data_IF_454708600834
#
_entry.id   IF_454708600834
#
_cell.length_a   1.000
_cell.length_b   1.000
_cell.length_c   1.000
_cell.angle_alpha   90.00
_cell.angle_beta   90.00
_cell.angle_gamma   90.00
#
_symmetry.space_group_name_H-M   'P 1'
#
loop_
_entity.id
_entity.type
_entity.pdbx_description
1 polymer ?
#
# COMPACT_ATOMS: atom_id res chain seq x y z
N UNK A 1 -24.72 -56.78 -47.74
CA UNK A 1 -24.95 -55.29 -47.70
C UNK A 1 -25.10 -54.64 -46.62
N UNK A 2 -24.85 -54.63 -45.47
CA UNK A 2 -25.39 -53.83 -44.24
C UNK A 2 -24.32 -53.06 -43.73
N UNK A 3 -24.23 -52.08 -43.30
CA UNK A 3 -23.33 -51.12 -42.21
C UNK A 3 -22.07 -50.71 -43.01
N UNK A 4 -22.62 -49.42 -43.34
CA UNK A 4 -21.42 -47.98 -43.50
C UNK A 4 -22.43 -47.00 -42.98
N UNK A 5 -23.14 -46.74 -42.25
CA UNK A 5 -23.90 -45.52 -41.97
C UNK A 5 -23.45 -45.11 -40.35
N UNK A 6 -22.85 -45.33 -39.49
CA UNK A 6 -22.56 -45.06 -38.40
C UNK A 6 -21.12 -44.33 -37.64
N UNK A 7 -20.34 -44.11 -38.43
CA UNK A 7 -19.17 -43.96 -38.33
C UNK A 7 -18.61 -42.14 -38.21
N UNK A 8 -20.11 -41.59 -39.09
CA UNK A 8 -20.74 -40.01 -39.29
C UNK A 8 -20.19 -38.90 -38.68
N UNK A 9 -21.52 -40.15 -37.64
CA UNK A 9 -22.12 -38.94 -36.22
C UNK A 9 -20.78 -38.79 -34.90
N UNK A 10 -19.77 -40.18 -34.58
CA UNK A 10 -19.09 -40.15 -33.66
C UNK A 10 -17.90 -38.36 -33.65
N UNK A 11 -17.81 -38.77 -34.67
CA UNK A 11 -16.53 -37.38 -35.49
C UNK A 11 -17.03 -36.03 -35.39
N UNK A 12 -18.28 -35.50 -35.28
CA UNK A 12 -19.14 -34.41 -34.86
C UNK A 12 -19.22 -34.18 -33.78
N UNK A 13 -19.16 -34.82 -32.55
CA UNK A 13 -19.72 -34.53 -31.50
C UNK A 13 -18.41 -34.49 -30.42
N UNK A 14 -17.00 -34.77 -31.42
CA UNK A 14 -15.51 -35.01 -30.32
C UNK A 14 -14.94 -33.30 -31.03
N UNK A 15 -15.85 -32.79 -31.85
CA UNK A 15 -14.82 -31.28 -32.39
C UNK A 15 -15.65 -30.31 -31.59
N UNK A 16 -16.67 -30.78 -30.99
CA UNK A 16 -17.48 -29.13 -30.43
C UNK A 16 -17.01 -28.95 -28.69
N UNK A 17 -16.17 -30.24 -28.62
CA UNK A 17 -16.02 -30.03 -26.93
C UNK A 17 -14.50 -29.34 -26.69
N UNK A 18 -13.78 -28.89 -27.95
CA UNK A 18 -12.72 -28.37 -27.99
C UNK A 18 -12.57 -26.56 -28.03
N UNK A 19 -13.87 -26.47 -27.82
CA UNK A 19 -14.35 -24.66 -27.75
C UNK A 19 -13.30 -24.14 -26.56
N UNK A 20 -12.17 -24.19 -26.25
CA UNK A 20 -11.49 -23.92 -25.12
C UNK A 20 -11.73 -22.25 -25.14
N UNK A 21 -12.50 -21.92 -23.73
CA UNK A 21 -12.71 -20.51 -24.31
C UNK A 21 -11.74 -19.66 -24.36
N UNK A 22 -11.27 -18.77 -24.93
CA UNK A 22 -9.92 -18.03 -25.18
C UNK A 22 -10.06 -17.17 -23.83
N UNK A 23 -9.31 -17.03 -23.06
CA UNK A 23 -9.20 -16.25 -21.78
C UNK A 23 -8.35 -14.80 -22.58
N UNK A 24 -8.82 -13.78 -22.44
CA UNK A 24 -8.35 -12.18 -22.93
C UNK A 24 -7.12 -12.90 -22.14
N UNK A 25 -5.80 -11.71 -22.70
CA UNK A 25 -4.53 -11.68 -22.34
C UNK A 25 -4.54 -10.65 -20.49
N UNK A 26 -4.02 -10.77 -19.66
CA UNK A 26 -3.86 -9.35 -19.07
C UNK A 26 -3.65 -8.32 -19.36
N UNK A 27 -3.90 -7.17 -19.32
CA UNK A 27 -3.85 -5.46 -19.60
C UNK A 27 -2.13 -5.83 -19.17
N UNK A 28 -1.04 -5.80 -20.36
CA UNK A 28 0.06 -6.18 -20.06
C UNK A 28 0.97 -5.12 -19.51
N UNK A 29 0.57 -3.72 -20.48
CA UNK A 29 1.15 -2.66 -19.31
C UNK A 29 0.28 -1.67 -19.20
N UNK A 30 0.63 -0.39 -17.93
CA UNK A 30 -0.56 0.48 -17.49
C UNK A 30 0.59 1.63 -17.45
N UNK A 31 -0.04 3.01 -17.49
CA UNK A 31 0.59 4.03 -16.85
C UNK A 31 0.11 4.29 -15.40
N UNK A 32 1.15 4.63 -14.12
CA UNK A 32 0.35 4.83 -13.35
C UNK A 32 0.92 6.66 -12.59
N UNK A 33 0.77 6.80 -11.64
CA UNK A 33 0.69 7.82 -10.55
C UNK A 33 0.04 7.42 -8.89
N UNK A 34 1.17 8.20 -7.91
CA UNK A 34 1.12 7.84 -7.28
C UNK A 34 1.29 9.14 -6.33
N UNK A 35 0.44 9.55 -5.38
CA UNK A 35 0.50 10.92 -4.83
C UNK A 35 0.10 10.19 -3.47
N UNK A 36 1.16 11.36 -2.84
CA UNK A 36 0.75 11.30 -0.84
C UNK A 36 0.91 12.61 -0.72
N UNK A 37 -0.21 13.05 0.56
CA UNK A 37 -0.23 14.05 1.33
C UNK A 37 0.01 14.06 2.46
N UNK A 38 0.15 14.54 3.30
CA UNK A 38 -0.52 14.89 5.28
C UNK A 38 -1.31 15.22 5.23
N UNK A 39 -2.35 15.13 5.79
CA UNK A 39 -3.50 15.58 6.76
C UNK A 39 -3.29 16.33 7.62
N UNK A 40 -3.25 17.94 6.89
CA UNK A 40 -2.47 18.78 8.33
C UNK A 40 -3.94 19.39 8.97
N UNK A 41 -5.01 18.55 9.07
CA UNK A 41 -6.25 18.95 10.36
C UNK A 41 -5.52 18.49 11.76
N UNK A 42 -6.33 19.40 12.54
CA UNK A 42 -5.85 19.19 13.92
C UNK A 42 -6.39 17.88 14.57
N UNK A 43 -7.60 17.05 13.65
CA UNK A 43 -8.05 15.90 13.96
C UNK A 43 -6.85 14.86 13.75
N UNK A 44 -6.20 14.79 12.81
CA UNK A 44 -5.28 13.92 11.51
C UNK A 44 -4.05 14.29 12.18
N UNK A 45 -3.24 15.14 12.03
CA UNK A 45 -2.08 15.65 12.72
C UNK A 45 -2.24 16.30 14.35
N UNK A 46 -1.49 15.62 15.13
CA UNK A 46 -1.09 16.02 16.26
C UNK A 46 0.20 16.19 16.84
N UNK A 47 0.56 16.95 17.08
CA UNK A 47 1.71 17.64 18.29
C UNK A 47 1.75 17.48 19.52
N UNK A 48 2.04 17.25 20.42
CA UNK A 48 2.55 17.22 21.75
C UNK A 48 3.95 18.28 22.66
N UNK A 49 3.35 18.38 23.65
CA UNK A 49 4.59 19.34 23.98
C UNK A 49 5.29 19.03 25.18
N UNK A 50 6.56 18.63 25.48
CA UNK A 50 7.67 18.13 26.37
C UNK A 50 7.66 18.55 27.76
N UNK A 51 6.67 20.08 27.56
CA UNK A 51 7.10 20.98 28.97
C UNK A 51 5.99 20.94 29.50
N UNK A 52 5.95 21.55 30.75
CA UNK A 52 4.97 21.49 31.61
C UNK A 52 4.00 22.88 31.80
N UNK A 53 4.02 23.30 30.70
CA UNK A 53 3.07 24.58 30.31
C UNK A 53 3.03 24.87 28.72
N UNK A 54 2.26 23.90 28.13
CA UNK A 54 2.22 24.16 26.24
C UNK A 54 1.73 25.16 26.36
N UNK A 55 2.63 26.07 25.39
CA UNK A 55 2.19 27.90 24.64
C UNK A 55 1.04 27.60 24.42
N UNK A 56 0.70 28.59 23.81
CA UNK A 56 -0.68 28.64 22.58
C UNK A 56 0.07 27.98 21.07
N UNK A 57 -0.49 27.29 20.70
CA UNK A 57 -0.08 26.95 19.32
C UNK A 57 -0.34 27.64 18.24
N UNK A 58 1.07 28.41 17.56
CA UNK A 58 1.20 29.74 16.93
C UNK A 58 2.49 28.54 15.57
N UNK A 59 2.47 29.33 14.62
CA UNK A 59 3.91 28.70 13.57
C UNK A 59 5.14 29.53 13.92
N UNK A 60 5.00 30.30 15.08
CA UNK A 60 6.03 30.28 15.87
C UNK A 60 6.42 29.73 16.81
N UNK A 61 5.95 29.27 17.53
CA UNK A 61 6.16 28.24 18.48
C UNK A 61 6.22 26.48 18.78
N UNK A 62 6.59 26.46 17.81
CA UNK A 62 7.70 25.25 17.48
C UNK A 62 7.19 24.09 16.39
N UNK A 63 6.30 24.02 16.24
CA UNK A 63 5.44 23.53 14.68
C UNK A 63 5.20 24.09 13.76
N UNK A 64 5.21 23.58 12.57
CA UNK A 64 4.58 23.58 11.05
C UNK A 64 4.53 22.67 10.44
N UNK A 65 3.47 22.85 9.74
CA UNK A 65 2.69 21.76 8.57
C UNK A 65 2.41 22.27 7.15
N UNK A 66 2.59 21.40 6.21
CA UNK A 66 2.01 22.08 4.88
C UNK A 66 1.76 20.15 4.68
N UNK A 67 1.02 20.08 3.18
CA UNK A 67 0.36 18.85 2.49
C UNK A 67 2.07 17.97 2.53
N UNK A 68 3.11 18.32 2.56
CA UNK A 68 4.12 17.55 2.21
C UNK A 68 5.26 17.46 3.18
N UNK A 69 5.75 18.55 4.11
CA UNK A 69 6.13 18.56 5.18
C UNK A 69 5.77 19.19 6.46
N UNK A 70 6.01 18.04 7.24
CA UNK A 70 5.96 18.63 9.03
C UNK A 70 7.47 18.88 9.77
N UNK A 71 7.37 19.87 10.18
CA UNK A 71 7.95 20.27 11.41
C UNK A 71 8.06 20.53 12.70
N UNK A 72 9.02 20.33 13.33
CA UNK A 72 8.66 20.56 14.76
C UNK A 72 10.48 20.92 15.92
N UNK A 73 10.20 21.45 17.11
CA UNK A 73 11.46 21.25 17.33
C UNK A 73 11.08 23.18 17.95
N UNK A 74 12.18 23.63 18.01
CA UNK A 74 12.49 25.05 18.12
C UNK A 74 12.48 25.93 17.46
N UNK A 75 12.16 27.32 17.98
CA UNK A 75 11.37 28.05 17.12
C UNK A 75 11.77 28.94 16.21
N UNK A 76 13.39 28.74 15.80
CA UNK A 76 14.26 29.62 15.20
C UNK A 76 14.74 29.32 13.88
N UNK A 77 14.37 27.77 13.89
CA UNK A 77 15.58 27.32 13.35
C UNK A 77 14.60 26.65 12.03
N UNK A 78 15.39 25.82 10.89
CA UNK A 78 14.90 25.10 9.78
C UNK A 78 15.53 23.82 9.73
N UNK A 79 14.63 22.82 9.16
CA UNK A 79 15.48 21.64 8.57
C UNK A 79 16.77 21.53 8.08
N UNK A 80 16.85 22.87 7.40
CA UNK A 80 18.38 22.78 6.38
C UNK A 80 19.52 23.47 7.41
N UNK A 81 18.93 24.03 8.61
CA UNK A 81 20.04 24.75 9.58
C UNK A 81 20.12 23.78 10.54
N UNK A 82 19.61 22.47 10.80
CA UNK A 82 19.97 21.39 11.62
C UNK A 82 19.01 21.82 13.09
N UNK A 83 18.17 22.44 13.44
CA UNK A 83 17.55 23.07 14.20
C UNK A 83 15.62 22.60 14.61
N UNK A 84 15.48 22.01 13.71
CA UNK A 84 14.05 21.42 13.55
C UNK A 84 14.07 19.74 13.09
N UNK A 85 13.45 18.86 13.78
CA UNK A 85 12.90 17.99 13.33
C UNK A 85 12.02 17.91 12.33
N UNK A 86 11.84 17.03 11.20
CA UNK A 86 10.37 16.94 10.11
C UNK A 86 10.70 16.02 9.90
N UNK A 87 9.07 15.53 9.11
CA UNK A 87 9.14 14.57 8.28
C UNK A 87 8.26 14.95 6.95
N UNK A 88 8.96 14.71 6.14
CA UNK A 88 8.98 15.29 4.44
C UNK A 88 8.73 13.79 3.52
N UNK A 89 6.77 13.93 2.53
CA UNK A 89 6.90 13.20 1.48
C UNK A 89 7.64 13.78 0.64
N UNK A 90 8.67 13.11 0.04
CA UNK A 90 8.91 13.32 -1.24
C UNK A 90 9.22 12.41 -2.21
N UNK A 91 9.40 12.78 -3.42
CA UNK A 91 9.17 11.59 -4.82
C UNK A 91 7.17 11.68 -5.06
N UNK A 92 6.64 12.45 -4.24
CA UNK A 92 5.12 12.86 -4.63
C UNK A 92 4.97 14.31 -5.86
N UNK A 93 3.92 13.70 -7.28
CA UNK A 93 3.93 12.72 -7.61
C UNK A 93 4.87 11.72 -8.25
N UNK A 94 4.56 10.37 -8.14
CA UNK A 94 5.80 9.50 -8.27
C UNK A 94 4.76 9.08 -9.20
N UNK A 95 5.47 8.67 -10.75
CA UNK A 95 4.65 8.41 -12.25
C UNK A 95 5.37 7.49 -12.87
N UNK A 96 5.12 6.74 -13.63
CA UNK A 96 5.73 5.68 -14.89
C UNK A 96 4.81 5.05 -15.56
N UNK A 97 5.41 4.24 -16.23
CA UNK A 97 4.94 3.02 -16.55
C UNK A 97 5.27 1.82 -15.80
N UNK A 98 4.36 1.06 -15.46
CA UNK A 98 4.16 -0.41 -14.80
C UNK A 98 3.77 -1.41 -15.95
N UNK A 99 4.26 -2.55 -15.77
CA UNK A 99 4.29 -3.88 -16.41
C UNK A 99 3.07 -4.67 -15.42
N UNK A 100 1.85 -5.36 -15.79
CA UNK A 100 1.48 -6.73 -15.26
C UNK A 100 2.74 -7.98 -14.93
N UNK A 101 2.22 -8.11 -14.04
CA UNK A 101 3.52 -9.38 -13.34
C UNK A 101 5.11 -8.72 -13.61
N UNK A 102 5.32 -7.58 -13.54
CA UNK A 102 6.02 -7.00 -13.59
C UNK A 102 7.74 -6.84 -12.61
N UNK A 103 8.53 -6.11 -12.34
CA UNK A 103 8.95 -5.38 -11.78
C UNK A 103 8.75 -4.19 -10.79
N UNK A 104 8.99 -4.32 -9.59
CA UNK A 104 8.64 -3.26 -8.62
C UNK A 104 8.95 -1.94 -9.34
N UNK A 105 8.20 -0.68 -9.15
CA UNK A 105 8.14 0.35 -9.91
C UNK A 105 7.96 1.44 -8.39
N UNK A 106 9.05 2.58 -8.23
CA UNK A 106 9.17 3.48 -7.32
C UNK A 106 7.14 4.28 -6.83
N UNK A 107 6.96 4.24 -5.65
CA UNK A 107 6.22 4.83 -5.09
C UNK A 107 6.72 6.18 -4.47
N UNK A 108 5.74 7.11 -3.20
CA UNK A 108 6.59 8.16 -2.88
C UNK A 108 7.37 7.42 -1.79
N UNK A 109 8.71 8.27 -1.55
CA UNK A 109 9.75 8.35 0.00
C UNK A 109 8.99 9.09 0.92
N UNK A 110 9.75 9.03 2.45
CA UNK A 110 9.44 9.77 3.34
C UNK A 110 10.73 9.69 3.87
N UNK A 111 11.13 11.01 4.05
CA UNK A 111 12.27 11.24 4.87
C UNK A 111 11.95 11.62 6.19
N UNK A 112 12.68 11.31 7.11
CA UNK A 112 12.71 11.87 8.57
C UNK A 112 13.76 12.55 8.83
N UNK A 113 13.65 13.64 9.29
CA UNK A 113 14.87 14.42 9.55
C UNK A 113 15.13 14.91 11.09
N UNK A 114 15.94 14.01 11.81
CA UNK A 114 16.13 13.55 12.99
C UNK A 114 17.23 14.44 13.64
N UNK A 115 16.33 15.27 14.49
CA UNK A 115 18.07 16.54 14.80
C UNK A 115 17.72 16.46 16.03
N UNK A 116 18.62 16.11 16.98
CA UNK A 116 19.23 16.12 18.50
C UNK A 116 19.30 17.39 19.17
N UNK A 117 19.33 18.67 18.98
CA UNK A 117 18.86 20.14 19.15
C UNK A 117 17.79 20.27 19.88
N UNK A 118 16.53 19.42 19.73
CA UNK A 118 15.31 19.71 20.34
C UNK A 118 15.64 20.42 22.03
N UNK A 119 15.01 21.33 22.09
CA UNK A 119 15.04 22.15 23.31
C UNK A 119 14.21 21.77 24.37
N UNK A 120 14.56 21.75 25.84
CA UNK A 120 13.44 21.64 26.58
C UNK A 120 12.18 22.45 26.32
N UNK A 121 11.08 21.95 26.68
CA UNK A 121 9.38 22.31 25.80
C UNK A 121 9.12 22.65 24.48
N UNK A 122 10.08 21.70 23.85
CA UNK A 122 10.10 21.35 22.39
C UNK A 122 8.53 21.10 22.11
N UNK A 123 8.22 20.95 21.32
CA UNK A 123 6.55 20.50 19.96
C UNK A 123 7.40 19.18 19.56
N UNK A 124 7.12 18.41 19.82
CA UNK A 124 6.96 16.79 18.74
C UNK A 124 6.01 16.26 18.15
N UNK A 125 6.35 16.02 16.77
CA UNK A 125 5.42 15.16 16.40
C UNK A 125 4.43 14.00 17.11
N UNK A 126 3.52 13.77 17.33
CA UNK A 126 2.79 12.34 18.08
C UNK A 126 1.77 11.78 17.19
N UNK A 127 0.74 12.33 16.34
CA UNK A 127 0.39 11.29 15.20
C UNK A 127 0.37 12.23 14.12
N UNK A 128 0.41 11.81 12.59
CA UNK A 128 -0.40 12.17 11.39
C UNK A 128 -0.90 11.28 10.68
N UNK A 129 -1.94 11.66 9.52
CA UNK A 129 -2.29 11.10 8.62
C UNK A 129 -1.89 11.39 7.40
N UNK A 130 -1.65 10.27 6.47
CA UNK A 130 -1.19 10.75 4.93
C UNK A 130 -2.10 9.68 4.30
N UNK A 131 -2.79 10.71 3.66
CA UNK A 131 -3.66 10.41 2.42
C UNK A 131 -2.76 10.50 0.73
N UNK A 132 -3.13 9.09 0.51
CA UNK A 132 -2.97 8.57 -0.42
C UNK A 132 -3.34 8.56 -1.82
N UNK A 133 -3.51 8.55 -2.77
CA UNK A 133 -4.18 8.01 -4.36
C UNK A 133 -2.97 7.04 -5.37
N UNK A 134 -3.65 6.36 -5.87
CA UNK A 134 -3.20 5.18 -6.90
C UNK A 134 -3.84 5.64 -8.33
N UNK A 135 -3.52 6.12 -8.94
CA UNK A 135 -4.37 5.99 -10.50
C UNK A 135 -3.78 5.15 -11.50
N UNK A 136 -4.26 4.24 -12.02
CA UNK A 136 -3.93 3.41 -13.30
C UNK A 136 -4.44 3.66 -14.53
N UNK A 137 -3.73 3.76 -15.28
CA UNK A 137 -4.32 3.98 -16.86
C UNK A 137 -3.90 3.45 -17.62
N UNK A 138 -4.88 2.75 -18.94
CA UNK A 138 -4.39 1.97 -20.22
C UNK A 138 -6.13 1.93 -20.87
N UNK A 139 -5.10 1.36 -21.93
CA UNK A 139 -6.74 1.45 -23.20
C UNK A 139 -8.22 1.08 -22.99
N UNK A 140 -8.51 1.75 -22.61
CA UNK A 140 -10.03 1.59 -22.28
C UNK A 140 -10.12 1.02 -20.61
N UNK A 141 -9.26 1.60 -20.08
CA UNK A 141 -9.40 1.37 -18.20
C UNK A 141 -8.67 1.89 -17.30
N UNK A 142 -9.40 2.86 -16.66
CA UNK A 142 -8.74 3.83 -15.45
C UNK A 142 -9.20 3.37 -14.22
N UNK A 143 -8.71 3.90 -13.74
CA UNK A 143 -8.55 3.06 -12.10
C UNK A 143 -7.87 4.25 -10.89
N UNK A 144 -8.82 4.26 -10.00
CA UNK A 144 -8.27 5.11 -9.00
C UNK A 144 -8.59 4.78 -7.47
N UNK A 145 -7.33 4.62 -6.73
CA UNK A 145 -7.93 3.76 -5.38
C UNK A 145 -7.40 4.82 -4.52
N UNK A 146 -7.82 5.02 -3.64
CA UNK A 146 -7.28 5.98 -2.20
C UNK A 146 -7.85 5.65 -1.04
N UNK A 147 -6.67 5.72 -0.44
CA UNK A 147 -6.11 5.01 0.80
C UNK A 147 -5.32 6.04 2.05
N UNK A 148 -5.85 5.58 3.01
CA UNK A 148 -4.76 6.58 4.36
C UNK A 148 -4.43 5.63 5.50
N UNK A 149 -3.22 6.20 5.61
CA UNK A 149 -2.01 5.54 6.63
C UNK A 149 -2.05 6.23 8.14
N UNK A 150 -2.09 5.94 8.83
CA UNK A 150 -1.49 6.74 10.23
C UNK A 150 -0.61 6.50 10.49
N UNK A 151 0.37 7.43 10.91
CA UNK A 151 1.34 7.39 11.53
C UNK A 151 1.32 7.82 13.10
N UNK A 152 1.69 6.58 14.32
CA UNK A 152 2.27 7.66 15.19
C UNK A 152 3.58 7.72 15.41
N UNK A 153 4.23 8.50 15.91
CA UNK A 153 5.73 9.07 16.22
C UNK A 153 6.10 8.97 17.66
N UNK A 154 7.13 8.68 18.20
CA UNK A 154 7.89 9.09 19.23
C UNK A 154 8.93 9.80 19.28
N UNK A 155 9.41 10.68 19.92
CA UNK A 155 10.70 11.56 19.88
C UNK A 155 11.18 11.13 20.95
N UNK A 156 12.64 10.46 20.75
CA UNK A 156 12.57 9.70 22.16
C UNK A 156 14.00 10.96 22.88
N UNK A 157 14.37 10.86 24.11
CA UNK A 157 15.33 11.35 24.35
C UNK A 157 16.58 11.38 23.78
N UNK A 158 17.40 12.24 23.29
CA UNK A 158 18.46 12.59 22.77
C UNK A 158 19.96 12.13 23.51
N UNK A 159 19.52 10.87 24.26
CA UNK A 159 20.67 10.72 25.44
C UNK A 159 21.07 9.17 24.94
N UNK A 160 22.31 8.87 25.67
CA UNK A 160 22.54 7.45 25.45
C UNK A 160 22.39 6.47 26.62
N UNK A 161 21.02 6.87 27.58
CA UNK A 161 20.88 5.88 28.69
C UNK A 161 19.21 6.35 28.88
N UNK A 162 18.86 5.18 29.59
CA UNK A 162 17.19 4.84 29.73
C UNK A 162 16.27 5.18 28.60
N UNK A 163 16.43 4.20 27.59
CA UNK A 163 15.67 4.95 26.28
C UNK A 163 14.37 4.07 26.71
N UNK A 164 12.87 4.74 26.20
CA UNK A 164 11.96 4.30 27.07
C UNK A 164 11.33 3.01 26.16
N UNK A 165 11.96 2.72 25.07
CA UNK A 165 11.67 2.05 23.73
C UNK A 165 12.25 0.96 23.06
N UNK A 166 13.67 1.07 23.57
CA UNK A 166 14.74 -0.08 23.22
C UNK A 166 16.13 -0.29 24.36
N UNK A 167 15.80 -1.56 24.11
CA UNK A 167 17.11 -2.01 24.87
C UNK A 167 18.51 -1.23 24.50
N UNK A 168 18.71 -0.94 23.20
CA UNK A 168 19.87 -0.85 22.95
C UNK A 168 20.51 0.19 21.64
N UNK A 169 19.67 1.10 21.25
CA UNK A 169 19.83 2.42 20.52
C UNK A 169 20.53 3.63 21.33
N UNK A 170 22.29 3.37 21.00
CA UNK A 170 22.77 4.71 21.77
C UNK A 170 23.11 5.92 20.34
N UNK A 171 22.81 6.86 20.79
CA UNK A 171 21.18 7.19 21.24
C UNK A 171 20.47 6.66 21.00
N UNK A 172 19.46 6.83 21.99
CA UNK A 172 17.69 5.85 21.76
C UNK A 172 17.41 7.25 20.49
N UNK A 173 16.78 6.10 19.68
CA UNK A 173 16.51 6.25 18.29
C UNK A 173 14.56 6.69 18.41
N UNK A 174 14.66 7.39 17.38
CA UNK A 174 12.96 8.20 17.36
C UNK A 174 12.18 7.00 17.13
N UNK A 175 10.91 6.50 16.98
CA UNK A 175 9.78 5.64 16.60
C UNK A 175 8.94 5.67 15.88
N UNK A 176 8.87 4.95 14.51
CA UNK A 176 7.72 5.38 13.81
C UNK A 176 7.00 4.03 13.29
N UNK A 177 5.38 3.96 13.87
CA UNK A 177 4.71 3.15 13.99
C UNK A 177 3.60 3.61 12.22
N UNK A 178 3.79 3.04 11.48
CA UNK A 178 2.75 2.76 9.91
C UNK A 178 1.63 1.93 10.48
N UNK A 179 0.34 2.32 10.16
CA UNK A 179 -1.11 1.52 10.40
C UNK A 179 -1.87 1.96 9.23
N UNK A 180 -2.06 0.86 8.22
CA UNK A 180 -2.58 1.00 6.52
C UNK A 180 -1.92 0.50 5.95
N UNK A 181 -2.41 0.72 5.24
CA UNK A 181 -2.25 -0.22 3.36
C UNK A 181 -2.98 -0.30 2.43
N UNK A 182 -2.39 -0.23 1.18
CA UNK A 182 -3.08 -0.70 -0.13
C UNK A 182 -3.47 -2.03 -0.48
N UNK A 183 -4.82 -2.52 0.63
CA UNK A 183 -5.44 -4.02 0.49
C UNK A 183 -6.04 -4.39 -0.84
N UNK A 184 -6.43 -3.34 -1.82
CA UNK A 184 -7.26 -3.53 -2.96
C UNK A 184 -7.07 -4.04 -3.75
N UNK A 185 -7.71 -5.04 -3.98
CA UNK A 185 -8.01 -5.27 -5.81
C UNK A 185 -8.73 -4.72 -6.82
N UNK A 186 -8.81 -5.26 -8.06
CA UNK A 186 -10.03 -4.97 -8.89
C UNK A 186 -10.02 -6.11 -9.89
N UNK A 187 -11.28 -6.29 -10.92
CA UNK A 187 -11.18 -7.20 -11.73
C UNK A 187 -11.26 -6.91 -12.79
N UNK A 188 -11.11 -6.68 -13.97
CA UNK A 188 -11.01 -6.36 -15.21
C UNK A 188 -10.74 -7.35 -16.18
N UNK A 189 -10.93 -7.59 -17.34
CA UNK A 189 -11.16 -8.61 -18.25
C UNK A 189 -10.71 -9.63 -18.23
N UNK A 190 -11.33 -10.71 -16.72
CA UNK A 190 -11.41 -11.98 -16.52
C UNK A 190 -10.04 -12.35 -15.33
N UNK A 191 -9.50 -11.21 -15.29
CA UNK A 191 -8.39 -10.91 -14.40
C UNK A 191 -8.54 -10.48 -13.03
N UNK A 192 -8.14 -10.61 -11.94
CA UNK A 192 -7.67 -9.72 -10.74
C UNK A 192 -6.24 -9.10 -10.25
N UNK A 193 -6.41 -8.43 -10.33
CA UNK A 193 -5.25 -7.40 -10.18
C UNK A 193 -5.52 -7.29 -8.92
N UNK A 194 -4.28 -7.32 -8.47
CA UNK A 194 -3.78 -6.48 -6.67
C UNK A 194 -2.46 -5.92 -6.72
N UNK A 195 -2.16 -5.48 -5.38
CA UNK A 195 -0.94 -4.70 -5.42
C UNK A 195 -0.15 -5.57 -4.44
N UNK A 196 1.22 -5.74 -4.75
CA UNK A 196 2.31 -6.04 -3.67
C UNK A 196 3.23 -4.75 -3.42
N UNK A 197 3.45 -4.50 -1.92
CA UNK A 197 3.96 -2.60 -1.94
C UNK A 197 5.77 -3.53 -1.03
N UNK A 198 6.25 -3.21 -1.54
CA UNK A 198 7.66 -3.05 -0.45
C UNK A 198 8.42 -1.97 -0.04
N UNK A 199 9.05 -1.67 0.60
CA UNK A 199 9.83 -0.25 1.15
C UNK A 199 11.10 -0.84 1.28
N UNK A 200 12.27 0.21 1.03
CA UNK A 200 14.11 -0.03 1.66
C UNK A 200 13.80 1.14 2.58
N UNK A 201 14.71 1.38 3.87
CA UNK A 201 14.71 -0.12 4.58
C UNK A 201 12.91 -0.91 4.70
N UNK A 202 13.63 -1.98 4.67
CA UNK A 202 12.15 -2.55 4.65
C UNK A 202 11.62 -2.27 6.37
N UNK A 203 10.06 -2.04 6.40
CA UNK A 203 9.57 -2.30 7.59
C UNK A 203 9.87 -3.45 8.42
N UNK A 204 10.13 -3.36 9.53
CA UNK A 204 10.51 -4.29 10.80
C UNK A 204 9.30 -4.90 11.78
N UNK A 205 8.82 -6.03 12.32
CA UNK A 205 7.84 -5.75 13.84
C UNK A 205 9.26 -5.01 14.52
N UNK A 206 8.16 -4.30 15.15
CA UNK A 206 9.12 -3.74 16.48
C UNK A 206 8.55 -4.32 17.91
N UNK A 207 9.42 -3.96 18.85
CA UNK A 207 8.90 -4.37 20.08
C UNK A 207 7.61 -4.19 20.78
N UNK A 208 7.13 -4.73 21.55
CA UNK A 208 5.68 -4.32 22.47
C UNK A 208 5.92 -2.97 23.00
N UNK A 209 7.20 -2.61 23.76
CA UNK A 209 7.74 -1.71 24.40
C UNK A 209 7.66 -0.56 23.49
N UNK A 210 8.45 -0.77 22.22
CA UNK A 210 8.41 0.26 21.14
C UNK A 210 6.98 0.85 20.34
N UNK A 211 6.55 0.01 20.27
CA UNK A 211 4.76 0.12 19.96
C UNK A 211 4.19 0.90 20.77
N UNK A 212 3.98 0.62 22.05
CA UNK A 212 3.44 1.32 22.91
C UNK A 212 4.26 2.56 23.21
N UNK A 213 5.44 2.79 23.38
CA UNK A 213 6.54 4.26 23.23
C UNK A 213 5.91 5.03 22.34
N UNK A 214 5.20 4.71 20.98
CA UNK A 214 5.24 5.15 20.05
C UNK A 214 3.20 5.50 20.09
N UNK A 215 2.72 4.92 21.28
CA UNK A 215 1.45 5.64 21.21
C UNK A 215 0.37 4.36 21.05
N UNK A 216 1.06 3.31 20.56
CA UNK A 216 0.34 2.01 19.48
C UNK A 216 0.73 0.84 20.31
N UNK A 217 -0.76 -0.15 19.69
CA UNK A 217 -0.79 -1.44 20.32
C UNK A 217 0.55 -2.51 20.38
N UNK A 218 0.56 -2.97 20.86
CA UNK A 218 1.61 -4.13 20.65
C UNK A 218 1.55 -5.00 19.62
N UNK A 219 2.85 -5.49 18.77
CA UNK A 219 2.45 -6.10 17.68
C UNK A 219 2.66 -5.20 16.13
N UNK A 220 3.29 -3.83 16.21
CA UNK A 220 3.11 -3.24 15.25
C UNK A 220 4.59 -3.13 14.46
N UNK A 221 4.23 -2.59 13.24
CA UNK A 221 5.32 -2.62 12.14
C UNK A 221 6.03 -0.62 12.75
N UNK A 222 7.23 -1.05 11.49
CA UNK A 222 7.83 0.61 12.20
C UNK A 222 9.17 0.76 11.68
N UNK A 223 9.76 1.63 11.76
CA UNK A 223 11.03 1.34 11.85
C UNK A 223 11.36 2.46 12.83
N UNK A 224 12.92 2.23 13.44
CA UNK A 224 13.65 3.36 14.40
C UNK A 224 14.84 4.50 13.76
N UNK A 225 14.54 5.23 13.60
CA UNK A 225 15.21 6.32 13.33
C UNK A 225 16.38 6.99 14.09
N UNK A 226 17.97 7.41 13.64
CA UNK A 226 19.14 7.08 14.97
C UNK A 226 19.00 8.88 15.35
N UNK A 227 19.22 8.89 16.10
CA UNK A 227 19.44 10.67 16.11
C UNK A 227 20.54 11.36 15.61
N UNK A 228 20.06 12.37 15.05
CA UNK A 228 21.56 13.56 14.29
C UNK A 228 21.74 12.45 13.41
N UNK A 229 20.55 12.05 12.26
CA UNK A 229 20.92 11.59 10.93
C UNK A 229 19.50 11.30 10.28
N UNK A 230 19.49 11.85 9.08
CA UNK A 230 18.35 11.51 8.07
C UNK A 230 17.88 10.71 7.26
N UNK A 231 16.79 10.06 7.35
CA UNK A 231 16.52 8.33 7.27
C UNK A 231 15.18 9.00 6.63
N UNK A 232 15.60 8.32 5.38
CA UNK A 232 14.48 7.90 3.94
C UNK A 232 14.16 7.01 4.25
N UNK A 233 12.84 6.53 4.23
CA UNK A 233 11.91 4.86 3.49
C UNK A 233 11.63 5.37 2.09
N UNK A 234 12.15 4.46 1.08
CA UNK A 234 11.51 4.16 -0.18
C UNK A 234 10.60 3.25 -0.50
N UNK A 235 9.25 3.31 -1.25
CA UNK A 235 8.11 2.65 -1.22
C UNK A 235 8.27 2.33 -2.85
N UNK A 236 8.46 0.65 -3.06
CA UNK A 236 7.53 0.44 -4.72
C UNK A 236 6.53 -0.41 -4.60
N UNK A 237 6.05 -0.28 -5.39
CA UNK A 237 4.99 -1.53 -5.65
C UNK A 237 5.08 -2.05 -7.13
N UNK A 238 4.25 -3.29 -7.04
CA UNK A 238 3.98 -3.87 -8.42
C UNK A 238 2.59 -4.33 -8.77
N UNK A 239 2.13 -4.22 -9.54
CA UNK A 239 0.67 -5.30 -10.27
C UNK A 239 1.09 -6.59 -10.41
N UNK A 240 0.25 -7.72 -9.92
CA UNK A 240 -0.08 -8.65 -9.90
C UNK A 240 -1.32 -8.95 -10.73
N UNK A 241 -1.22 -9.93 -11.41
CA UNK A 241 -2.70 -10.27 -11.70
C UNK A 241 -3.16 -11.87 -12.09
N UNK A 242 -4.07 -12.85 -12.18
CA UNK A 242 -4.48 -13.56 -11.51
C UNK A 242 -5.49 -14.09 -12.21
N UNK A 243 -5.81 -14.98 -13.26
CA UNK A 243 -7.10 -15.86 -13.72
C UNK A 243 -8.36 -15.63 -13.06
N UNK A 244 -9.31 -14.87 -13.08
CA UNK A 244 -10.61 -15.34 -12.73
C UNK A 244 -10.83 -16.67 -13.01
N UNK A 245 -10.82 -17.77 -12.32
CA UNK A 245 -12.21 -19.13 -12.89
C UNK A 245 -13.11 -18.67 -13.58
N UNK A 246 -13.22 -18.87 -14.55
CA UNK A 246 -14.80 -19.19 -15.32
C UNK A 246 -15.79 -19.69 -13.97
N UNK A 247 -17.05 -19.05 -13.71
CA UNK A 247 -17.99 -20.01 -13.27
C UNK A 247 -18.38 -21.56 -13.55
N UNK A 248 -18.42 -22.28 -12.72
CA UNK A 248 -18.76 -23.67 -13.29
C UNK A 248 -20.14 -23.94 -13.78
N UNK A 249 -20.83 -22.73 -13.62
CA UNK A 249 -22.05 -22.29 -14.67
C UNK A 249 -22.00 -22.76 -15.76
N UNK A 250 -20.85 -22.57 -16.66
CA UNK A 250 -20.76 -22.45 -18.01
C UNK A 250 -20.46 -24.09 -18.29
N UNK A 251 -19.92 -24.78 -18.00
CA UNK A 251 -19.74 -26.26 -17.91
C UNK A 251 -20.54 -27.06 -17.39
N UNK A 252 -21.56 -26.28 -16.64
CA UNK A 252 -22.82 -26.55 -15.99
C UNK A 252 -24.12 -26.76 -17.54
N UNK A 253 -24.40 -25.66 -17.90
CA UNK A 253 -24.90 -25.44 -18.72
C UNK A 253 -24.63 -26.09 -19.96
N UNK A 254 -23.01 -26.08 -20.53
CA UNK A 254 -23.21 -26.85 -21.93
C UNK A 254 -23.27 -28.54 -21.71
N UNK A 255 -22.91 -29.37 -20.36
CA UNK A 255 -23.47 -30.77 -20.10
C UNK A 255 -24.92 -30.78 -19.89
N UNK A 256 -25.56 -29.57 -19.60
CA UNK A 256 -27.35 -29.46 -19.68
C UNK A 256 -27.33 -29.56 -20.87
N UNK A 257 -26.98 -29.13 -22.30
CA UNK A 257 -27.34 -28.88 -23.14
C UNK A 257 -27.17 -30.11 -24.20
N UNK A 258 -26.00 -30.49 -23.77
CA UNK A 258 -25.83 -31.69 -24.10
C UNK A 258 -26.46 -33.15 -23.85
N UNK A 259 -26.85 -33.06 -22.29
CA UNK A 259 -27.88 -33.79 -21.70
C UNK A 259 -29.10 -33.97 -22.26
N UNK A 260 -29.47 -32.55 -23.15
CA UNK A 260 -31.15 -32.54 -24.22
C UNK A 260 -30.72 -32.60 -24.95
N UNK A 261 -29.64 -32.19 -25.64
CA UNK A 261 -29.50 -32.74 -27.28
C UNK A 261 -29.64 -35.03 -27.43
N UNK A 262 -29.04 -35.38 -26.28
CA UNK A 262 -28.44 -36.69 -26.29
C UNK A 262 -30.14 -37.29 -25.68
N UNK A 263 -30.99 -36.83 -24.94
CA UNK A 263 -32.48 -37.42 -24.52
C UNK A 263 -33.66 -37.45 -26.04
N UNK A 264 -33.32 -36.23 -27.28
CA UNK A 264 -33.86 -35.65 -28.42
C UNK A 264 -33.64 -36.62 -28.92
N UNK A 265 -32.36 -37.39 -29.36
CA UNK A 265 -31.61 -38.25 -30.21
C UNK A 265 -32.71 -39.75 -29.41
N UNK A 266 -32.94 -40.05 -28.56
CA UNK A 266 -33.40 -41.20 -27.62
C UNK A 266 -34.70 -41.54 -28.13
N UNK A 267 -35.82 -40.42 -27.92
CA UNK A 267 -36.83 -40.40 -28.53
C UNK A 267 -37.69 -40.30 -29.81
N UNK A 268 -36.44 -40.14 -30.67
CA UNK A 268 -36.64 -40.31 -32.38
C UNK A 268 -36.22 -41.20 -32.69
N UNK A 269 -35.42 -42.48 -32.15
CA UNK A 269 -34.59 -43.81 -32.77
C UNK A 269 -36.11 -44.49 -31.92
N UNK A 270 -37.13 -44.79 -31.31
CA UNK A 270 -38.22 -45.19 -31.01
C UNK A 270 -39.88 -45.00 -32.01
N UNK A 271 -39.64 -43.89 -32.99
CA UNK A 271 -40.49 -44.11 -33.80
C UNK A 271 -40.11 -44.48 -34.97
#
# INVERSE_FOLDING_TARGET
>A
MRSLKSSRVAMAVAAALTASAASAAPVANWTYEVTSAFDTSPAATTFVNSGTNPGPVNPSTGYWTSANLLQWGQNDGSIAAGTRSGLEITNSPSNGPIATNGAFVPANSYTHYNNAALGANSWTLSTTKIDSTLSLSAPGVDKLFETSYSVYFTETPNRNTGCPSAPEANPCSDIFVLVGGFGESFTYDGYEYSFQFISDPAFTELSDAQCVAAGYQAGCFGFATPEGQDYTVDFAFRLVATEVPEPATLALIGAGLLGMAGLRRRQQGKR
#
